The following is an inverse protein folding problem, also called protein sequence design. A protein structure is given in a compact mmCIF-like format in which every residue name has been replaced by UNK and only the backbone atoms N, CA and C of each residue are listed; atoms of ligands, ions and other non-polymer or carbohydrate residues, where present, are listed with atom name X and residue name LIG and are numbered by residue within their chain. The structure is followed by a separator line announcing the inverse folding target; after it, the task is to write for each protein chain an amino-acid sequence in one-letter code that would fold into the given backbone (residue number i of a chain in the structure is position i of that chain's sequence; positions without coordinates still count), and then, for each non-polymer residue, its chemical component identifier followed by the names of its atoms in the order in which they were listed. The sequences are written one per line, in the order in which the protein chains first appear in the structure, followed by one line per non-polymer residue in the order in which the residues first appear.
data_IF_028060853912
#
_entry.id   IF_028060853912
#
_cell.length_a   1.000
_cell.length_b   1.000
_cell.length_c   1.000
_cell.angle_alpha   90.00
_cell.angle_beta   90.00
_cell.angle_gamma   90.00
#
_symmetry.space_group_name_H-M   'P 1'
#
loop_
_entity.id
_entity.type
_entity.pdbx_description
1 polymer ?
#
# COMPACT_ATOMS: atom_id res chain seq x y z
N UNK A 1 -15.47 2.55 -15.06
CA UNK A 1 -14.73 2.24 -14.05
C UNK A 1 -13.80 2.09 -13.01
N UNK A 2 -14.62 1.38 -12.32
CA UNK A 2 -13.95 0.94 -11.13
C UNK A 2 -13.77 -0.36 -10.88
N UNK A 3 -14.26 -1.49 -11.85
CA UNK A 3 -14.30 -2.71 -11.42
C UNK A 3 -12.67 -3.10 -11.66
N UNK A 4 -12.40 -4.53 -10.99
CA UNK A 4 -11.08 -4.83 -11.21
C UNK A 4 -10.73 -5.43 -13.03
N UNK A 5 -9.89 -5.22 -12.91
CA UNK A 5 -8.87 -6.02 -14.71
C UNK A 5 -9.02 -7.27 -14.24
N UNK A 6 -8.91 -8.06 -15.45
CA UNK A 6 -9.42 -9.32 -15.53
C UNK A 6 -7.82 -10.16 -15.12
N UNK A 7 -6.68 -9.64 -15.43
CA UNK A 7 -5.16 -9.61 -15.25
C UNK A 7 -5.08 -10.05 -13.50
N UNK A 8 -6.12 -8.90 -13.10
CA UNK A 8 -5.93 -8.78 -11.07
C UNK A 8 -7.28 -9.62 -10.46
N UNK A 9 -7.70 -10.60 -11.15
CA UNK A 9 -9.13 -10.87 -11.05
C UNK A 9 -8.51 -11.33 -9.00
N UNK A 10 -9.16 -11.02 -8.07
CA UNK A 10 -9.13 -12.05 -6.53
C UNK A 10 -8.74 -13.72 -7.26
N UNK A 11 -8.28 -14.13 -6.44
CA UNK A 11 -8.29 -15.77 -6.43
C UNK A 11 -9.28 -15.58 -5.25
N UNK A 12 -9.43 -17.45 -5.02
CA UNK A 12 -10.67 -17.82 -3.84
C UNK A 12 -9.44 -17.07 -2.41
N UNK A 13 -10.02 -16.74 -1.80
CA UNK A 13 -9.76 -16.45 0.25
C UNK A 13 -8.57 -15.34 -0.21
N UNK A 14 -8.89 -14.42 -1.42
CA UNK A 14 -8.20 -13.35 -1.33
C UNK A 14 -9.68 -12.36 -0.77
N UNK A 15 -9.16 -11.41 0.73
CA UNK A 15 -10.13 -10.62 0.36
C UNK A 15 -10.03 -9.52 -0.60
N UNK A 16 -11.76 -8.98 -0.89
CA UNK A 16 -11.85 -7.81 -1.25
C UNK A 16 -12.73 -6.92 -1.08
N UNK A 17 -12.05 -5.99 -0.33
CA UNK A 17 -12.81 -4.51 0.70
C UNK A 17 -13.12 -3.43 -0.23
N UNK A 18 -13.90 -2.86 -0.21
CA UNK A 18 -14.82 -1.77 -0.48
C UNK A 18 -14.37 -0.85 0.29
N UNK A 19 -13.75 0.37 -0.06
CA UNK A 19 -13.41 1.60 0.83
C UNK A 19 -14.16 2.73 0.48
N UNK A 20 -14.44 2.95 1.39
CA UNK A 20 -15.59 4.60 1.41
C UNK A 20 -14.56 5.90 1.61
N UNK A 21 -13.55 5.49 1.64
CA UNK A 21 -12.44 7.10 2.22
C UNK A 21 -10.75 6.33 1.17
N UNK A 22 -10.25 7.99 0.96
CA UNK A 22 -8.82 7.53 0.44
C UNK A 22 -7.89 6.84 1.04
N UNK A 23 -7.78 6.51 2.80
CA UNK A 23 -7.14 5.04 3.03
C UNK A 23 -7.79 4.02 2.94
N UNK A 24 -7.21 2.73 3.69
CA UNK A 24 -7.86 1.26 3.31
C UNK A 24 -8.43 1.36 4.66
N UNK A 25 -8.06 1.75 5.54
CA UNK A 25 -8.14 1.17 6.96
C UNK A 25 -9.43 1.87 7.46
N UNK A 26 -9.91 3.51 6.93
CA UNK A 26 -10.95 3.80 7.65
C UNK A 26 -12.48 3.47 7.48
N UNK A 27 -13.00 3.14 8.17
CA UNK A 27 -14.29 3.04 7.86
C UNK A 27 -14.29 1.09 7.02
N UNK A 28 -13.33 0.75 7.44
CA UNK A 28 -13.33 -1.00 6.66
C UNK A 28 -13.26 -1.58 7.61
N UNK A 29 -12.79 -3.16 7.33
CA UNK A 29 -12.61 -4.10 8.10
C UNK A 29 -11.26 -4.88 8.13
N UNK A 30 -10.16 -4.10 7.43
CA UNK A 30 -9.03 -4.34 6.53
C UNK A 30 -8.05 -4.91 7.65
N UNK A 31 -8.17 -3.80 8.55
CA UNK A 31 -7.24 -4.11 9.92
C UNK A 31 -7.36 -5.63 10.99
N UNK A 32 -9.14 -5.88 10.83
CA UNK A 32 -9.56 -6.73 11.33
C UNK A 32 -9.00 -8.54 10.91
N UNK A 33 -9.20 -8.34 9.38
CA UNK A 33 -9.18 -9.16 8.61
C UNK A 33 -7.46 -9.43 9.17
N UNK A 34 -6.68 -8.84 8.71
CA UNK A 34 -5.29 -8.71 8.81
C UNK A 34 -4.66 -9.30 10.27
N UNK A 35 -5.42 -8.44 11.56
CA UNK A 35 -5.14 -8.81 12.56
C UNK A 35 -5.22 -10.20 12.62
N UNK A 36 -6.71 -10.91 12.48
CA UNK A 36 -6.93 -12.85 12.29
C UNK A 36 -6.12 -13.19 11.57
N UNK A 37 -5.64 -12.86 10.05
CA UNK A 37 -4.41 -13.68 9.34
C UNK A 37 -2.72 -13.68 10.15
N UNK A 38 -2.65 -12.44 11.38
CA UNK A 38 -1.36 -12.94 11.67
C UNK A 38 -0.38 -11.52 11.21
N UNK A 39 -0.52 -11.43 10.41
CA UNK A 39 -0.25 -10.06 9.24
C UNK A 39 0.50 -9.48 9.98
N UNK A 40 1.55 -8.71 9.79
CA UNK A 40 2.79 -7.84 10.67
C UNK A 40 2.91 -7.10 9.32
N UNK A 41 3.63 -7.18 8.29
CA UNK A 41 4.17 -6.67 7.07
C UNK A 41 2.99 -6.52 5.87
N UNK A 42 3.50 -5.08 5.47
CA UNK A 42 2.53 -4.84 4.43
C UNK A 42 3.23 -4.54 3.34
N UNK A 43 3.29 -4.73 1.87
CA UNK A 43 3.61 -4.36 0.97
C UNK A 43 2.73 -3.51 0.33
N UNK A 44 2.67 -2.45 -0.08
CA UNK A 44 1.99 -1.19 -0.90
C UNK A 44 2.08 -1.29 -2.45
N UNK A 45 0.51 -1.18 -3.17
CA UNK A 45 1.28 -0.72 -4.24
C UNK A 45 -0.62 -0.06 -4.94
N UNK A 46 -0.55 0.28 -6.20
CA UNK A 46 -1.64 0.80 -6.27
C UNK A 46 -1.47 2.06 -7.00
N UNK A 47 -2.91 3.12 -6.63
CA UNK A 47 -3.14 4.35 -7.43
C UNK A 47 -3.69 5.14 -6.13
N UNK A 48 -3.37 6.35 -5.88
CA UNK A 48 -2.20 6.86 -6.41
C UNK A 48 -1.47 7.44 -5.29
N UNK A 49 0.06 7.53 -5.53
CA UNK A 49 1.19 6.96 -4.54
C UNK A 49 1.19 8.24 -3.69
N UNK A 50 0.67 9.51 -3.96
CA UNK A 50 0.63 11.00 -2.87
C UNK A 50 -0.84 10.58 -2.24
N UNK A 51 -1.60 9.62 -2.94
CA UNK A 51 -3.55 10.26 -2.02
C UNK A 51 -3.48 8.61 -1.74
N UNK A 52 -4.24 7.89 -1.94
CA UNK A 52 -4.93 6.42 -1.11
C UNK A 52 -3.48 5.76 -0.56
N UNK A 53 -2.70 5.45 -1.36
CA UNK A 53 -1.94 4.39 -1.10
C UNK A 53 -0.80 5.08 0.30
N UNK A 54 -0.11 6.94 0.02
CA UNK A 54 0.39 7.39 1.16
C UNK A 54 -0.39 7.38 2.24
N UNK A 55 -1.60 7.63 2.08
CA UNK A 55 -2.82 7.55 3.12
C UNK A 55 -2.81 6.39 3.79
N UNK A 56 -2.82 5.32 3.05
CA UNK A 56 -2.98 3.56 3.67
C UNK A 56 -1.72 3.45 4.60
N UNK A 57 -0.66 3.98 4.25
CA UNK A 57 1.01 3.83 4.58
C UNK A 57 1.07 4.08 6.18
N UNK A 58 0.52 5.60 5.98
CA UNK A 58 0.14 6.40 7.71
C UNK A 58 -0.76 5.65 8.27
N UNK A 59 -1.65 5.30 7.79
CA UNK A 59 -2.43 4.56 8.58
C UNK A 59 -2.07 3.28 8.93
N UNK A 60 -1.60 2.44 8.46
CA UNK A 60 -1.11 1.09 8.49
C UNK A 60 0.01 1.39 9.38
N UNK A 61 0.82 2.57 8.81
CA UNK A 61 2.10 2.82 10.30
C UNK A 61 1.89 2.80 11.71
N UNK A 62 0.62 3.62 11.72
CA UNK A 62 0.06 4.32 13.29
C UNK A 62 -0.53 3.02 13.78
N UNK A 63 -1.07 2.09 13.04
CA UNK A 63 -1.75 0.71 13.73
C UNK A 63 -0.65 -0.05 13.96
N UNK A 64 0.58 0.17 14.01
CA UNK A 64 1.86 -0.86 13.84
C UNK A 64 2.36 -2.09 12.92
N UNK A 65 1.98 -1.59 11.94
CA UNK A 65 2.33 -2.54 10.80
C UNK A 65 3.55 -1.70 10.04
N UNK A 66 4.72 -2.75 9.92
CA UNK A 66 5.39 -2.67 8.69
C UNK A 66 5.26 -2.30 7.44
N UNK A 67 5.57 -1.51 6.85
CA UNK A 67 5.09 -1.12 5.10
C UNK A 67 6.49 -1.14 4.59
N UNK A 68 6.26 -1.41 3.21
CA UNK A 68 7.07 -0.87 2.48
C UNK A 68 6.31 -1.28 0.81
N UNK A 69 6.87 -0.11 0.08
CA UNK A 69 5.86 0.48 -0.65
C UNK A 69 6.80 0.47 -2.00
N UNK A 70 6.25 -0.29 -3.22
CA UNK A 70 7.11 -0.60 -4.38
C UNK A 70 6.82 0.36 -4.88
N UNK A 71 7.94 1.54 -5.71
CA UNK A 71 7.18 2.81 -6.28
C UNK A 71 7.24 2.53 -7.69
N UNK A 72 7.33 1.06 -8.58
CA UNK A 72 7.59 1.08 -9.71
C UNK A 72 6.06 0.04 -9.89
N UNK A 73 4.93 -0.09 -8.80
CA UNK A 73 3.84 -0.30 -8.34
C UNK A 73 2.84 0.56 -8.81
N UNK A 74 3.22 1.75 -7.87
CA UNK A 74 2.13 2.89 -7.82
C UNK A 74 2.20 3.95 -8.94
N UNK A 75 1.41 5.38 -9.00
CA UNK A 75 1.66 6.33 -9.75
C UNK A 75 0.97 7.58 -9.44
N UNK A 76 0.92 8.40 -9.79
CA UNK A 76 0.42 9.71 -9.58
C UNK A 76 -0.03 10.06 -10.56
N UNK A 77 -0.95 11.42 -10.49
CA UNK A 77 -1.40 12.04 -11.84
C UNK A 77 -0.15 13.34 -12.16
N UNK A 78 0.77 13.33 -11.16
CA UNK A 78 1.79 14.59 -11.07
C UNK A 78 2.82 13.88 -10.46
N UNK A 79 3.99 14.27 -11.54
CA UNK A 79 5.32 13.68 -11.25
C UNK A 79 5.87 13.99 -9.84
N UNK A 80 6.00 15.46 -10.12
CA UNK A 80 6.36 16.09 -8.59
C UNK A 80 5.92 15.55 -7.38
N UNK A 81 4.59 15.72 -7.10
CA UNK A 81 4.00 14.92 -6.40
C UNK A 81 4.26 13.42 -5.86
N UNK A 82 4.67 12.56 -7.07
CA UNK A 82 4.74 10.88 -6.92
C UNK A 82 6.64 11.44 -6.20
N UNK A 83 7.20 12.27 -6.43
CA UNK A 83 8.75 11.91 -5.99
C UNK A 83 8.82 12.60 -4.43
N UNK A 84 7.49 13.89 -4.07
CA UNK A 84 7.55 14.16 -2.84
C UNK A 84 6.90 13.07 -2.07
N UNK A 85 6.08 12.46 -2.42
CA UNK A 85 5.58 11.37 -1.66
C UNK A 85 6.37 10.04 -1.47
N UNK A 86 7.17 9.74 -1.91
CA UNK A 86 8.34 8.69 -1.91
C UNK A 86 9.33 9.60 -0.88
N UNK A 87 9.43 11.05 -1.08
CA UNK A 87 10.79 11.20 -0.40
C UNK A 87 9.87 11.43 1.24
N UNK A 88 8.93 11.56 1.24
CA UNK A 88 8.33 11.96 2.78
C UNK A 88 8.68 10.23 3.34
N UNK A 89 7.85 9.45 2.55
CA UNK A 89 8.22 8.04 3.18
C UNK A 89 9.44 7.71 3.72
N UNK A 90 11.13 7.94 3.29
CA UNK A 90 12.01 7.67 3.51
C UNK A 90 12.71 8.91 4.45
N UNK A 91 11.95 9.80 5.07
CA UNK A 91 12.32 11.10 6.12
C UNK A 91 12.23 10.66 7.26
N UNK A 92 13.35 11.14 7.77
CA UNK A 92 13.54 10.72 9.59
C UNK A 92 14.21 8.97 9.66
N UNK A 93 14.94 8.85 8.52
CA UNK A 93 15.36 7.28 8.79
C UNK A 93 14.28 6.51 8.01
N UNK A 94 13.01 6.48 7.26
CA UNK A 94 12.05 5.51 7.37
C UNK A 94 10.89 5.70 8.04
N UNK A 95 9.97 6.75 8.14
CA UNK A 95 9.07 7.01 9.25
C UNK A 95 8.31 6.61 9.34
N UNK A 96 7.88 6.02 7.72
CA UNK A 96 6.43 5.51 7.37
C UNK A 96 6.96 4.20 6.57
N UNK A 97 7.86 3.47 6.66
CA UNK A 97 8.39 2.51 6.40
C UNK A 97 9.51 2.00 5.02
N UNK A 98 9.68 1.71 4.08
CA UNK A 98 10.65 1.65 2.87
C UNK A 98 10.17 1.65 1.88
N UNK A 99 11.12 1.74 0.51
CA UNK A 99 10.48 1.62 -0.45
C UNK A 99 11.43 1.33 -1.11
N UNK A 100 11.00 0.23 -2.17
CA UNK A 100 11.76 -0.98 -2.86
C UNK A 100 11.15 -0.67 -4.55
N UNK A 101 11.75 -1.59 -5.26
CA UNK A 101 10.59 -1.75 -6.23
C UNK A 101 10.27 -3.42 -6.68
N UNK A 102 10.09 -3.75 -7.41
CA UNK A 102 9.04 -4.95 -7.62
C UNK A 102 10.27 -6.08 -7.78
N UNK A 103 11.36 -5.59 -9.07
CA UNK A 103 12.20 -6.63 -8.93
C UNK A 103 13.31 -7.08 -7.60
N UNK A 104 13.41 -6.30 -6.70
CA UNK A 104 14.10 -6.65 -5.67
C UNK A 104 13.55 -6.89 -4.33
N UNK A 105 11.82 -6.73 -4.29
CA UNK A 105 11.03 -7.73 -4.25
C UNK A 105 10.83 -8.52 -4.17
N UNK A 106 10.85 -9.30 -5.59
CA UNK A 106 10.45 -10.46 -6.10
C UNK A 106 11.65 -11.09 -5.48
N UNK A 107 12.93 -10.90 -6.15
CA UNK A 107 14.02 -11.95 -5.83
C UNK A 107 14.08 -11.76 -4.04
N UNK A 108 14.12 -11.02 -3.30
CA UNK A 108 14.07 -11.67 -1.68
C UNK A 108 13.04 -12.21 -0.85
N UNK A 109 11.85 -12.41 -1.83
CA UNK A 109 10.88 -13.82 -1.66
C UNK A 109 11.15 -14.72 -1.90
N UNK A 110 11.53 -15.09 -2.92
CA UNK A 110 12.10 -16.23 -4.06
C UNK A 110 12.92 -17.05 -3.60
#
# INVERSE_FOLDING_TARGET
GWEIIDELTPIEGEPVIDKPTKGAFSNTDLDLVLRNRGVTHIVLTGITTDVCVHTTMREANDLGYECLLLEDCTGATDDDNYLAALKMIKMQGGVFGAVSNSNDFISAIS
#
